data_IF_703117106056
#
_entry.id   IF_703117106056
#
_cell.length_a   1.000
_cell.length_b   1.000
_cell.length_c   1.000
_cell.angle_alpha   90.00
_cell.angle_beta   90.00
_cell.angle_gamma   90.00
#
_symmetry.space_group_name_H-M   'P 1'
#
loop_
_entity.id
_entity.type
_entity.pdbx_description
1 polymer ?
#
# COMPACT_ATOMS: atom_id res chain seq x y z
N UNK A 1 17.32 32.72 -50.35
CA UNK A 1 17.05 32.29 -48.49
C UNK A 1 17.85 31.19 -48.20
N UNK A 2 18.85 31.15 -47.66
CA UNK A 2 19.10 29.76 -46.52
C UNK A 2 18.12 29.36 -45.86
N UNK A 3 18.19 27.98 -45.78
CA UNK A 3 16.71 27.35 -45.43
C UNK A 3 17.64 27.10 -43.50
N UNK A 4 16.68 27.42 -42.92
CA UNK A 4 17.45 27.04 -41.26
C UNK A 4 16.95 25.61 -40.38
N UNK A 5 18.04 24.93 -40.13
CA UNK A 5 17.54 23.38 -39.55
C UNK A 5 16.58 24.13 -38.50
N UNK A 6 15.80 23.02 -39.07
CA UNK A 6 14.46 22.93 -38.29
C UNK A 6 14.74 21.83 -36.63
N UNK A 7 14.91 22.60 -35.46
CA UNK A 7 15.33 21.87 -34.36
C UNK A 7 14.47 20.87 -34.19
N UNK A 8 15.02 19.74 -34.27
CA UNK A 8 14.33 18.56 -33.74
C UNK A 8 14.46 17.95 -32.56
N UNK A 9 13.66 18.41 -31.54
CA UNK A 9 13.37 18.45 -29.94
C UNK A 9 13.68 16.99 -29.72
N UNK A 10 14.78 16.66 -29.63
CA UNK A 10 14.84 14.72 -28.98
C UNK A 10 14.60 15.18 -27.76
N UNK A 11 13.56 14.94 -27.12
CA UNK A 11 13.26 14.88 -25.72
C UNK A 11 14.44 14.12 -24.86
N UNK A 12 15.22 14.00 -23.93
CA UNK A 12 16.01 13.60 -23.39
C UNK A 12 15.49 12.80 -22.30
N UNK A 13 15.85 11.13 -22.70
CA UNK A 13 15.63 10.20 -21.80
C UNK A 13 16.20 10.77 -20.44
N UNK A 14 15.17 10.25 -19.44
CA UNK A 14 15.43 10.82 -17.64
C UNK A 14 17.07 10.02 -17.64
N UNK A 15 17.49 10.46 -16.88
CA UNK A 15 19.28 9.72 -16.39
C UNK A 15 18.47 8.38 -15.25
N UNK A 16 19.52 7.44 -16.13
CA UNK A 16 18.85 5.98 -15.11
C UNK A 16 19.47 5.20 -14.04
N UNK A 17 20.64 6.54 -13.76
CA UNK A 17 21.76 6.00 -12.51
C UNK A 17 20.79 5.95 -11.21
N UNK A 18 19.50 6.26 -11.03
CA UNK A 18 19.04 6.41 -9.62
C UNK A 18 18.13 4.79 -9.95
N UNK A 19 18.30 4.09 -10.35
CA UNK A 19 16.94 2.91 -9.87
C UNK A 19 17.76 1.42 -9.42
N UNK A 20 16.86 2.12 -7.85
CA UNK A 20 17.15 0.54 -7.34
C UNK A 20 17.00 -0.84 -7.84
N UNK A 21 17.84 -2.16 -7.22
CA UNK A 21 17.31 -3.34 -7.72
C UNK A 21 16.54 -3.51 -7.46
N UNK A 22 15.38 -4.27 -8.02
CA UNK A 22 14.24 -4.92 -7.55
C UNK A 22 14.62 -6.24 -7.03
N UNK A 23 13.78 -5.92 -5.38
CA UNK A 23 13.81 -6.91 -4.85
C UNK A 23 12.40 -7.13 -4.23
N UNK A 24 11.41 -6.24 -3.96
CA UNK A 24 10.42 -6.19 -2.94
C UNK A 24 9.23 -5.66 -4.03
N UNK A 25 8.02 -6.37 -3.49
CA UNK A 25 6.86 -5.55 -3.96
C UNK A 25 6.61 -4.18 -4.13
N UNK A 26 6.80 -3.40 -3.09
CA UNK A 26 7.22 -2.28 -2.66
C UNK A 26 8.01 -1.24 -3.15
N UNK A 27 9.22 -1.87 -4.07
CA UNK A 27 9.51 -0.84 -5.09
C UNK A 27 9.09 -1.35 -5.94
N UNK A 28 8.14 -1.89 -6.75
CA UNK A 28 7.19 -2.12 -8.19
C UNK A 28 6.78 -0.50 -8.54
N UNK A 29 6.04 0.09 -7.38
CA UNK A 29 5.33 1.15 -7.69
C UNK A 29 5.98 2.49 -8.55
N UNK A 30 7.29 2.52 -7.68
CA UNK A 30 8.34 3.58 -7.99
C UNK A 30 9.29 3.90 -9.63
N UNK A 31 9.20 2.16 -9.59
CA UNK A 31 10.26 1.17 -10.75
C UNK A 31 9.15 1.73 -11.68
N UNK A 32 7.54 1.19 -11.70
CA UNK A 32 6.38 1.44 -12.86
C UNK A 32 6.44 2.72 -13.20
N UNK A 33 6.29 3.65 -12.28
CA UNK A 33 6.40 5.21 -12.46
C UNK A 33 7.28 5.44 -13.60
N UNK A 34 8.45 5.01 -13.26
CA UNK A 34 9.87 5.33 -14.23
C UNK A 34 10.14 4.42 -15.47
N UNK A 35 9.57 3.57 -15.51
CA UNK A 35 9.80 2.89 -16.65
C UNK A 35 8.42 3.33 -17.47
N UNK A 36 7.33 3.79 -16.70
CA UNK A 36 6.28 4.07 -17.66
C UNK A 36 6.14 5.40 -18.72
N UNK A 37 7.23 6.56 -17.92
CA UNK A 37 7.53 7.52 -18.92
C UNK A 37 8.57 7.23 -20.39
N UNK A 38 9.04 5.89 -19.65
CA UNK A 38 9.89 5.68 -21.12
C UNK A 38 9.29 4.78 -22.33
N UNK A 39 8.73 3.96 -21.68
CA UNK A 39 7.38 3.18 -22.44
C UNK A 39 5.79 3.97 -23.25
N UNK A 40 6.22 5.14 -22.75
CA UNK A 40 4.83 6.18 -23.04
C UNK A 40 5.36 6.97 -24.29
N UNK A 41 6.90 6.96 -24.69
CA UNK A 41 7.20 7.59 -25.99
C UNK A 41 7.35 6.52 -26.93
N UNK A 42 7.47 5.21 -26.86
CA UNK A 42 7.47 4.20 -27.72
C UNK A 42 6.78 4.04 -28.90
N UNK A 43 6.13 4.02 -30.31
CA UNK A 43 5.32 3.68 -30.70
C UNK A 43 4.33 2.55 -31.12
N UNK A 44 3.12 2.54 -31.00
CA UNK A 44 2.58 1.20 -31.29
C UNK A 44 2.87 0.73 -32.36
N UNK A 45 3.21 -0.63 -31.90
CA UNK A 45 3.55 -2.12 -33.06
C UNK A 45 2.15 -2.32 -33.95
N UNK A 46 0.87 -1.82 -33.48
CA UNK A 46 -0.22 -2.03 -34.04
C UNK A 46 -0.45 -0.76 -35.10
N UNK A 47 0.09 0.10 -35.48
CA UNK A 47 -0.07 1.35 -36.53
C UNK A 47 0.24 0.88 -37.81
N UNK A 48 -0.22 0.42 -38.76
CA UNK A 48 -0.17 -0.52 -40.15
C UNK A 48 1.56 0.65 -40.87
N UNK A 49 2.58 -0.56 -40.27
CA UNK A 49 3.84 -0.61 -40.65
C UNK A 49 4.20 0.25 -42.12
N UNK A 50 4.42 1.64 -42.03
CA UNK A 50 5.09 2.32 -43.28
C UNK A 50 6.81 2.07 -42.85
N UNK A 51 7.29 1.95 -43.65
CA UNK A 51 8.88 1.59 -43.92
C UNK A 51 9.62 2.98 -42.95
N UNK A 52 8.97 3.59 -42.77
CA UNK A 52 9.83 4.95 -41.93
C UNK A 52 9.33 4.61 -40.69
N UNK A 53 8.57 3.81 -39.97
CA UNK A 53 8.73 3.85 -38.72
C UNK A 53 8.92 2.86 -37.91
N UNK A 54 9.45 1.80 -38.62
CA UNK A 54 10.44 0.60 -38.04
C UNK A 54 11.91 0.84 -37.49
N UNK A 55 12.65 1.99 -38.21
CA UNK A 55 13.97 2.21 -37.58
C UNK A 55 13.50 2.75 -36.19
N UNK A 56 12.89 3.68 -36.28
CA UNK A 56 12.55 4.56 -34.58
C UNK A 56 11.86 3.19 -34.01
N UNK A 57 10.72 2.57 -34.15
CA UNK A 57 10.61 1.39 -33.38
C UNK A 57 11.41 0.92 -32.57
N UNK A 58 12.50 0.00 -33.39
CA UNK A 58 13.40 -0.46 -33.07
C UNK A 58 14.82 -0.15 -31.91
N UNK A 59 14.90 0.97 -32.44
CA UNK A 59 15.45 2.05 -31.09
C UNK A 59 15.22 2.63 -29.70
N UNK A 60 13.82 3.42 -30.17
CA UNK A 60 13.04 2.74 -28.95
C UNK A 60 12.86 1.76 -27.83
N UNK A 61 12.42 0.30 -29.19
CA UNK A 61 12.22 -0.81 -28.21
C UNK A 61 13.95 -0.85 -27.35
N UNK A 62 15.09 -0.59 -27.68
CA UNK A 62 16.19 -1.19 -27.95
C UNK A 62 17.17 -0.32 -26.15
N UNK A 63 16.22 1.10 -26.56
CA UNK A 63 16.51 1.91 -24.97
C UNK A 63 15.69 1.46 -24.11
N UNK A 64 14.08 1.06 -24.67
CA UNK A 64 13.01 1.13 -23.23
C UNK A 64 13.98 -0.53 -22.42
N UNK A 65 14.19 -1.49 -23.63
CA UNK A 65 14.40 -2.99 -23.20
C UNK A 65 15.70 -2.96 -22.06
N UNK A 66 16.74 -2.15 -22.73
CA UNK A 66 17.86 -1.75 -22.00
C UNK A 66 17.20 -1.54 -20.20
N UNK A 67 16.86 -0.30 -20.47
CA UNK A 67 16.84 0.17 -18.86
C UNK A 67 15.40 -0.84 -18.17
N UNK A 68 14.87 -1.72 -18.83
CA UNK A 68 14.27 -2.05 -17.89
C UNK A 68 15.30 -3.48 -17.30
N UNK A 69 15.97 -3.66 -18.21
CA UNK A 69 16.62 -5.10 -18.02
C UNK A 69 17.59 -4.37 -17.17
N UNK A 70 18.06 -3.53 -17.09
CA UNK A 70 19.12 -2.91 -16.02
C UNK A 70 18.97 -2.69 -14.63
N UNK A 71 17.61 -3.04 -14.45
CA UNK A 71 16.87 -2.48 -12.91
C UNK A 71 16.31 -4.24 -12.49
N UNK A 72 16.63 -5.44 -13.52
CA UNK A 72 16.32 -6.40 -12.86
C UNK A 72 17.37 -7.27 -12.26
N UNK A 73 16.88 -8.21 -11.02
CA UNK A 73 17.55 -9.32 -10.60
C UNK A 73 18.21 -9.71 -11.70
N UNK A 74 19.38 -10.64 -11.66
CA UNK A 74 20.21 -11.22 -12.59
C UNK A 74 19.03 -12.72 -13.09
N UNK A 75 17.74 -13.57 -12.13
CA UNK A 75 17.41 -14.49 -11.99
C UNK A 75 16.61 -13.93 -13.10
N UNK A 76 15.66 -12.78 -13.03
CA UNK A 76 14.91 -12.73 -13.99
C UNK A 76 15.59 -11.74 -15.14
N UNK A 77 16.29 -11.56 -14.99
CA UNK A 77 17.45 -11.31 -16.71
C UNK A 77 17.61 -12.25 -17.44
N UNK A 78 17.34 -13.40 -16.83
CA UNK A 78 18.32 -14.14 -17.79
C UNK A 78 17.10 -14.65 -18.34
N UNK A 79 15.70 -14.59 -18.36
CA UNK A 79 14.25 -15.03 -18.18
C UNK A 79 13.86 -14.00 -19.21
N UNK A 80 14.51 -12.58 -18.90
CA UNK A 80 14.00 -11.96 -19.68
C UNK A 80 14.40 -10.83 -21.04
N UNK A 81 15.94 -11.31 -21.22
CA UNK A 81 17.52 -11.04 -21.66
C UNK A 81 17.03 -11.04 -23.40
N UNK A 82 15.74 -11.73 -23.88
CA UNK A 82 15.64 -12.10 -25.34
C UNK A 82 14.25 -11.33 -25.96
N UNK A 83 13.43 -10.74 -24.53
CA UNK A 83 11.89 -10.33 -24.93
C UNK A 83 11.86 -8.87 -25.29
N UNK A 84 10.92 -8.56 -26.29
CA UNK A 84 10.45 -7.49 -26.09
C UNK A 84 10.28 -6.19 -25.25
N UNK A 85 10.73 -4.75 -24.75
CA UNK A 85 10.59 -4.09 -23.65
C UNK A 85 8.89 -4.52 -23.46
N UNK A 86 7.45 -4.19 -24.66
CA UNK A 86 6.36 -4.54 -24.18
C UNK A 86 6.10 -5.63 -23.66
N UNK A 87 6.74 -6.88 -23.94
CA UNK A 87 6.16 -7.92 -23.23
C UNK A 87 6.38 -8.27 -21.64
N UNK A 88 8.14 -7.72 -21.66
CA UNK A 88 9.09 -7.90 -20.49
C UNK A 88 7.75 -6.63 -19.53
N UNK A 89 7.37 -5.38 -20.03
CA UNK A 89 6.37 -4.85 -19.53
C UNK A 89 5.26 -5.67 -18.79
N UNK A 90 4.44 -6.17 -19.88
CA UNK A 90 3.24 -6.71 -19.81
C UNK A 90 3.16 -8.17 -18.52
N UNK A 91 4.36 -8.41 -18.78
CA UNK A 91 4.37 -9.81 -18.18
C UNK A 91 4.70 -9.43 -16.41
N UNK A 92 5.42 -8.64 -15.95
CA UNK A 92 5.75 -7.82 -14.87
C UNK A 92 4.57 -7.31 -14.20
N UNK A 93 3.89 -6.14 -14.57
CA UNK A 93 2.64 -5.55 -14.50
C UNK A 93 1.36 -7.00 -14.32
N UNK A 94 1.46 -7.61 -15.01
CA UNK A 94 0.21 -8.76 -14.95
C UNK A 94 1.20 -9.95 -13.54
N UNK A 95 2.25 -10.00 -13.61
CA UNK A 95 2.80 -10.67 -12.33
C UNK A 95 2.59 -9.99 -11.20
N UNK A 96 3.41 -9.02 -10.92
CA UNK A 96 2.91 -8.01 -9.48
C UNK A 96 1.55 -7.40 -9.30
N UNK A 97 0.93 -6.96 -10.24
CA UNK A 97 -0.71 -6.83 -9.57
C UNK A 97 -1.23 -7.69 -9.27
N UNK A 98 -1.03 -9.05 -9.76
CA UNK A 98 -1.89 -10.20 -9.62
C UNK A 98 -1.48 -10.35 -8.11
N UNK A 99 -0.03 -10.27 -7.60
CA UNK A 99 0.34 -10.82 -5.91
C UNK A 99 -0.04 -9.60 -4.80
N UNK A 100 0.24 -8.38 -5.31
CA UNK A 100 -0.34 -7.38 -4.34
C UNK A 100 -2.14 -7.15 -4.51
N UNK A 101 -2.94 -7.97 -5.75
CA UNK A 101 -4.20 -7.80 -5.70
C UNK A 101 -5.06 -8.74 -4.32
N UNK A 102 -3.57 -10.20 -4.62
CA UNK A 102 -4.16 -11.26 -3.62
C UNK A 102 -3.71 -11.19 -2.26
N UNK A 103 -2.60 -10.05 -2.07
CA UNK A 103 -2.36 -9.69 -0.22
C UNK A 103 -3.14 -8.61 -0.07
N UNK A 104 -3.35 -7.78 -0.65
CA UNK A 104 -4.91 -6.47 -0.67
C UNK A 104 -6.13 -7.16 0.07
N UNK A 105 -6.51 -8.65 -1.05
CA UNK A 105 -7.89 -9.22 -0.66
C UNK A 105 -7.51 -9.99 0.75
N UNK A 106 -6.51 -10.46 1.12
CA UNK A 106 -6.15 -11.21 1.69
C UNK A 106 -6.08 -10.24 3.28
N UNK A 107 -5.55 -9.37 3.29
CA UNK A 107 -5.43 -8.62 4.70
C UNK A 107 -6.80 -7.78 4.44
N UNK A 108 -7.90 -7.27 3.58
CA UNK A 108 -9.21 -6.90 3.96
C UNK A 108 -10.23 -7.73 4.41
N UNK A 109 -9.87 -8.95 3.91
CA UNK A 109 -10.38 -10.09 4.29
C UNK A 109 -10.22 -10.49 6.47
N UNK A 110 -9.27 -10.45 6.44
CA UNK A 110 -8.59 -10.27 8.19
C UNK A 110 -9.28 -9.01 8.45
N UNK A 111 -9.33 -8.05 7.87
CA UNK A 111 -9.83 -7.16 9.13
C UNK A 111 -11.65 -6.89 9.20
N UNK A 112 -12.33 -7.57 7.70
CA UNK A 112 -13.39 -7.83 7.83
C UNK A 112 -14.06 -8.60 8.34
N UNK A 113 -13.16 -9.41 8.30
CA UNK A 113 -13.96 -10.70 9.57
C UNK A 113 -14.01 -10.54 11.26
N UNK A 114 -12.76 -9.77 11.64
CA UNK A 114 -12.70 -9.40 12.97
C UNK A 114 -13.69 -8.39 13.53
N UNK A 115 -14.35 -9.22 14.79
CA UNK A 115 -15.27 -8.92 15.40
C UNK A 115 -14.85 -9.29 16.74
N UNK A 116 -15.11 -7.91 18.00
CA UNK A 116 -14.99 -8.03 19.37
C UNK A 116 -16.04 -9.42 19.86
N UNK A 117 -15.47 -9.82 20.95
CA UNK A 117 -16.23 -10.73 21.64
C UNK A 117 -15.97 -10.14 22.93
N UNK A 118 -17.16 -10.87 23.73
CA UNK A 118 -17.50 -10.29 24.97
C UNK A 118 -16.54 -11.79 26.27
N UNK A 119 -16.12 -12.79 25.75
CA UNK A 119 -15.34 -13.61 26.32
C UNK A 119 -13.80 -13.78 26.53
N UNK A 120 -13.47 -12.83 25.72
CA UNK A 120 -11.71 -12.37 25.61
C UNK A 120 -11.20 -10.75 25.93
N UNK A 121 -10.29 -10.74 26.27
CA UNK A 121 -9.93 -9.64 27.57
C UNK A 121 -9.64 -8.04 25.88
N UNK A 122 -10.26 -7.21 26.44
CA UNK A 122 -10.72 -6.11 25.51
C UNK A 122 -9.25 -5.68 25.25
N UNK A 123 -8.22 -5.56 25.77
CA UNK A 123 -7.31 -4.37 25.09
C UNK A 123 -6.29 -5.55 24.51
N UNK A 124 -6.47 -6.59 24.53
CA UNK A 124 -5.63 -7.64 23.43
C UNK A 124 -6.80 -8.00 22.02
N UNK A 125 -8.01 -7.52 22.57
CA UNK A 125 -8.89 -7.54 21.04
C UNK A 125 -8.63 -6.17 20.86
N UNK A 126 -8.40 -5.15 21.44
CA UNK A 126 -7.83 -3.37 20.54
C UNK A 126 -6.63 -3.68 19.78
N UNK A 127 -5.35 -4.38 20.54
CA UNK A 127 -4.20 -4.28 19.80
C UNK A 127 -4.67 -4.81 18.57
N UNK A 128 -5.25 -6.33 19.05
CA UNK A 128 -5.54 -7.22 17.30
C UNK A 128 -6.10 -6.11 16.26
N UNK A 129 -6.93 -5.34 16.74
CA UNK A 129 -7.79 -4.48 15.58
C UNK A 129 -6.45 -3.28 15.07
N UNK A 130 -5.66 -3.19 16.12
CA UNK A 130 -4.34 -1.80 15.62
C UNK A 130 -3.32 -2.56 14.61
N UNK A 131 -3.34 -3.66 15.08
CA UNK A 131 -2.40 -4.35 14.00
C UNK A 131 -3.22 -4.66 12.32
N UNK A 132 -4.26 -5.41 12.75
CA UNK A 132 -4.97 -5.41 11.63
C UNK A 132 -4.81 -3.93 11.13
N UNK A 133 -5.31 -2.77 11.44
CA UNK A 133 -4.86 -1.61 10.71
C UNK A 133 -3.66 -1.24 10.09
N UNK A 134 -2.73 -1.69 10.59
CA UNK A 134 -0.83 -2.12 10.27
C UNK A 134 -0.96 -2.39 9.37
N UNK A 135 -1.53 -3.75 9.69
CA UNK A 135 -1.55 -4.64 7.87
C UNK A 135 -1.93 -3.85 6.77
N UNK A 136 -3.08 -3.61 6.83
CA UNK A 136 -3.54 -2.12 5.69
C UNK A 136 -2.67 -1.51 5.34
N UNK A 137 -2.09 -0.49 6.25
CA UNK A 137 -1.17 0.21 5.96
C UNK A 137 0.05 -0.04 5.02
N UNK A 138 0.21 -1.47 5.85
CA UNK A 138 1.44 -2.33 4.79
C UNK A 138 1.13 -2.48 3.48
N UNK A 139 -0.18 -2.73 2.74
CA UNK A 139 -0.40 -2.83 1.81
C UNK A 139 -1.25 -1.76 0.65
N UNK A 140 -0.67 -0.37 1.22
CA UNK A 140 -0.97 0.69 0.86
C UNK A 140 -2.49 0.80 1.08
N UNK A 141 -3.40 0.27 1.38
CA UNK A 141 -4.52 1.18 1.80
C UNK A 141 -4.68 1.63 3.17
N UNK A 142 -5.03 3.13 2.75
CA UNK A 142 -5.06 4.23 3.93
C UNK A 142 -6.53 3.89 4.36
N UNK A 143 -7.08 4.28 5.15
CA UNK A 143 -8.54 4.10 5.50
C UNK A 143 -8.81 5.31 6.29
N UNK A 144 -9.80 6.56 6.03
CA UNK A 144 -10.77 7.34 6.47
C UNK A 144 -10.58 7.46 8.44
N UNK A 145 -9.93 8.05 9.37
CA UNK A 145 -10.48 7.82 10.80
C UNK A 145 -12.13 7.38 10.81
N UNK A 146 -12.55 8.65 9.99
CA UNK A 146 -14.06 8.03 10.65
C UNK A 146 -14.57 6.21 10.22
N UNK A 147 -14.54 6.19 9.18
CA UNK A 147 -14.30 4.66 8.60
C UNK A 147 -13.90 3.75 9.79
N UNK A 148 -12.81 3.98 10.32
CA UNK A 148 -11.95 3.22 11.36
C UNK A 148 -13.44 2.66 12.28
N UNK A 149 -13.17 3.80 12.76
CA UNK A 149 -14.54 4.47 13.62
C UNK A 149 -15.74 3.65 13.74
N UNK A 150 -16.36 4.19 12.92
CA UNK A 150 -17.93 3.54 12.33
C UNK A 150 -17.61 2.01 12.17
N UNK A 151 -16.36 1.46 11.53
CA UNK A 151 -16.53 -0.27 11.82
C UNK A 151 -16.25 -0.85 13.00
N UNK A 152 -14.80 -0.28 14.10
CA UNK A 152 -15.02 -0.67 15.79
C UNK A 152 -16.44 -0.41 15.90
N UNK A 153 -17.24 0.43 16.48
CA UNK A 153 -18.51 0.18 16.95
C UNK A 153 -19.21 -0.48 16.27
N UNK A 154 -19.31 -0.83 14.50
CA UNK A 154 -20.30 -1.86 14.63
C UNK A 154 -20.07 -3.45 14.81
N UNK A 155 -18.46 -3.45 14.94
CA UNK A 155 -17.53 -4.75 15.72
C UNK A 155 -17.57 -5.03 17.08
N UNK A 156 -18.14 -3.74 18.10
CA UNK A 156 -18.17 -3.98 19.18
C UNK A 156 -19.12 -5.21 19.27
N UNK A 157 -18.35 -5.82 20.95
CA UNK A 157 -19.61 -7.25 21.30
C UNK A 157 -21.01 -7.02 21.72
N UNK A 158 -21.36 -7.72 21.62
CA UNK A 158 -22.92 -7.53 22.03
C UNK A 158 -23.35 -6.69 23.08
N UNK A 159 -22.65 -6.80 24.55
CA UNK A 159 -22.58 -6.01 25.91
C UNK A 159 -22.35 -4.99 25.64
N UNK A 160 -21.50 -4.52 24.55
CA UNK A 160 -21.52 -3.19 24.25
C UNK A 160 -22.60 -2.07 23.71
N UNK A 161 -23.97 -2.82 23.25
CA UNK A 161 -24.89 -2.58 22.21
C UNK A 161 -25.31 -1.15 22.16
N UNK A 162 -26.10 -1.01 24.05
CA UNK A 162 -25.85 0.39 24.30
C UNK A 162 -25.51 1.85 23.87
N UNK A 163 -23.98 1.66 24.73
CA UNK A 163 -22.44 2.02 24.36
C UNK A 163 -22.69 2.52 23.06
N UNK A 164 -22.80 1.79 22.37
CA UNK A 164 -22.21 1.22 20.91
C UNK A 164 -23.56 2.64 19.87
N UNK A 165 -24.61 2.18 20.52
CA UNK A 165 -25.44 3.46 20.12
C UNK A 165 -25.60 4.80 20.43
N UNK A 166 -24.67 5.28 21.43
CA UNK A 166 -24.47 6.51 22.10
C UNK A 166 -23.47 6.80 21.07
N UNK A 167 -22.43 5.86 21.07
CA UNK A 167 -21.22 6.35 20.30
C UNK A 167 -21.54 6.50 18.49
N UNK A 168 -22.70 5.86 18.35
CA UNK A 168 -22.73 6.05 16.54
C UNK A 168 -23.59 7.60 16.52
N UNK A 169 -24.29 8.32 17.79
CA UNK A 169 -24.99 9.59 17.07
C UNK A 169 -23.78 10.88 17.55
N UNK A 170 -22.71 10.31 17.80
CA UNK A 170 -21.07 11.39 17.88
C UNK A 170 -19.99 10.95 17.04
N UNK A 171 -20.15 9.66 16.08
CA UNK A 171 -18.98 9.17 15.66
C UNK A 171 -18.44 10.81 14.52
N UNK A 172 -19.02 11.43 14.03
CA UNK A 172 -18.29 12.55 13.30
C UNK A 172 -17.39 13.81 14.35
N UNK A 173 -17.51 13.59 15.80
CA UNK A 173 -16.84 14.67 16.75
C UNK A 173 -15.53 13.98 17.29
N UNK A 174 -15.61 12.79 17.43
CA UNK A 174 -14.78 11.76 18.20
C UNK A 174 -13.39 11.34 17.33
N UNK A 175 -12.05 11.79 17.78
CA UNK A 175 -11.12 11.07 17.42
C UNK A 175 -10.68 9.62 17.95
N UNK A 176 -10.15 8.47 16.85
CA UNK A 176 -10.19 7.27 17.18
C UNK A 176 -9.86 6.94 18.58
N UNK A 177 -8.67 7.45 18.84
CA UNK A 177 -7.78 7.46 19.48
C UNK A 177 -8.83 7.90 21.17
N UNK A 178 -9.69 8.70 21.25
CA UNK A 178 -10.55 9.03 22.31
C UNK A 178 -12.09 8.06 21.95
N UNK A 179 -12.00 7.13 21.39
CA UNK A 179 -12.92 6.55 21.30
C UNK A 179 -12.32 4.68 21.71
N UNK A 180 -11.38 4.86 20.96
CA UNK A 180 -10.33 3.31 22.04
C UNK A 180 -10.19 3.63 23.79
N UNK A 181 -10.31 4.90 23.78
CA UNK A 181 -9.72 5.06 25.17
C UNK A 181 -10.88 5.03 26.39
N UNK A 182 -11.96 5.80 25.91
CA UNK A 182 -13.37 4.88 26.69
C UNK A 182 -13.75 3.56 26.03
N UNK A 183 -13.57 2.62 25.65
CA UNK A 183 -13.86 1.92 25.01
C UNK A 183 -13.06 0.80 26.39
N UNK A 184 -11.82 1.44 26.74
CA UNK A 184 -10.76 0.90 27.68
C UNK A 184 -11.46 0.88 29.21
N UNK A 185 -11.65 2.32 29.16
CA UNK A 185 -12.12 3.20 30.88
C UNK A 185 -13.24 2.56 31.16
N UNK A 186 -14.37 2.42 29.88
CA UNK A 186 -15.43 1.95 30.02
C UNK A 186 -15.62 0.17 30.26
N UNK A 187 -14.65 0.09 30.23
CA UNK A 187 -14.52 -2.07 30.59
C UNK A 187 -14.04 -2.15 31.87
N UNK A 188 -13.21 -1.10 32.58
CA UNK A 188 -12.41 -1.19 34.01
C UNK A 188 -13.89 -0.78 35.03
N UNK A 189 -15.25 -0.02 34.32
CA UNK A 189 -15.99 0.42 35.39
C UNK A 189 -16.80 -0.32 35.43
N UNK A 190 -16.85 -1.43 34.29
CA UNK A 190 -17.97 -2.64 34.11
C UNK A 190 -17.57 -3.89 34.76
N UNK A 191 -16.11 -3.85 34.44
CA UNK A 191 -15.28 -4.62 35.17
C UNK A 191 -14.64 -4.80 36.21
N UNK A 192 -15.41 -5.02 37.58
CA UNK A 192 -15.44 -5.20 39.08
C UNK A 192 -14.68 -4.05 39.70
N UNK A 193 -15.76 -3.60 40.84
CA UNK A 193 -14.89 -3.50 42.42
C UNK A 193 -13.76 -4.56 42.86
N UNK A 194 -12.82 -3.80 42.52
CA UNK A 194 -11.73 -4.50 43.08
C UNK A 194 -10.40 -5.09 42.14
N UNK A 195 -9.04 -4.47 42.24
CA UNK A 195 -7.74 -4.53 41.47
C UNK A 195 -7.22 -4.76 39.93
N UNK A 196 -6.48 -4.01 39.39
CA UNK A 196 -5.79 -3.86 39.13
C UNK A 196 -5.40 -3.05 38.56
N UNK A 197 -4.32 -1.71 39.51
CA UNK A 197 -4.58 -0.32 38.75
C UNK A 197 -3.15 0.41 38.15
N UNK A 198 -2.34 -0.41 37.84
CA UNK A 198 -1.14 0.49 37.52
C UNK A 198 -0.15 -0.65 35.84
N UNK A 199 -0.51 -1.51 35.61
CA UNK A 199 -0.20 -2.76 34.74
C UNK A 199 -0.26 -1.69 33.18
N UNK A 200 -1.50 -1.48 33.44
CA UNK A 200 -2.59 -1.00 32.00
C UNK A 200 -2.10 0.03 31.69
N UNK A 201 -1.95 1.25 32.54
CA UNK A 201 -1.44 2.65 31.91
C UNK A 201 -0.20 2.61 31.28
N UNK A 202 1.15 1.67 32.05
CA UNK A 202 2.00 1.55 31.38
C UNK A 202 2.19 1.09 30.09
N UNK A 203 1.02 -0.25 29.82
CA UNK A 203 1.15 -0.42 28.13
C UNK A 203 0.74 0.32 27.23
N UNK A 204 -0.40 1.17 27.60
CA UNK A 204 -0.90 2.32 26.30
C UNK A 204 0.34 3.28 26.55
N UNK A 205 0.83 3.75 27.60
CA UNK A 205 2.15 4.65 27.54
C UNK A 205 3.28 4.33 26.47
N UNK A 206 3.76 2.80 26.23
CA UNK A 206 4.67 2.71 25.90
C UNK A 206 4.66 1.97 24.70
N UNK A 207 3.33 1.99 24.19
CA UNK A 207 2.75 1.50 22.58
C UNK A 207 2.56 3.11 22.10
N UNK A 208 2.38 4.33 23.03
CA UNK A 208 2.05 5.60 22.18
C UNK A 208 3.89 6.68 21.99
N UNK A 209 4.63 5.87 22.69
CA UNK A 209 6.03 7.15 22.96
C UNK A 209 7.12 6.27 23.20
N UNK A 210 7.25 5.25 22.83
CA UNK A 210 8.51 4.36 21.97
C UNK A 210 10.01 4.86 22.97
N UNK A 211 10.11 4.60 24.01
CA UNK A 211 10.93 5.53 24.89
C UNK A 211 11.66 4.43 26.46
N UNK A 212 12.62 3.38 26.16
CA UNK A 212 13.29 3.08 27.16
C UNK A 212 14.24 4.25 27.13
N UNK A 213 13.39 5.17 28.89
CA UNK A 213 14.91 5.84 29.47
C UNK A 213 15.09 5.65 30.98
N UNK A 214 15.96 5.38 31.55
CA UNK A 214 16.27 5.09 32.65
C UNK A 214 15.92 6.37 33.77
#
# INVERSE_FOLDING_TARGET
>A
MPFEPTPTHVKSFSDISKVEVFSTVLKFKRWQECIFSTLDNMPDQKTKVGAKILPQWTYANKVCRRTILSTLSNELFDVYCNIVAKKIWGSMIAKYTTEDSVKQSFVIGNYYKWEMKDDRDITTQIHEYLTLLEHLKGVQIDLPESFIIGILIEKLAESWRDYGKDLKHNVGSMSFNNVITNIIIDTIQIGRPGECQESTKQVYFKCQFGGDKE
#
